data_IF_225549224640
#
_entry.id   IF_225549224640
#
_cell.length_a   1.000
_cell.length_b   1.000
_cell.length_c   1.000
_cell.angle_alpha   90.00
_cell.angle_beta   90.00
_cell.angle_gamma   90.00
#
_symmetry.space_group_name_H-M   'P 1'
#
loop_
_entity.id
_entity.type
_entity.pdbx_description
1 polymer ?
#
# COMPACT_ATOMS: atom_id res chain seq x y z
N UNK A 1 -1.53 2.03 -18.31
CA UNK A 1 -1.70 0.53 -17.45
C UNK A 1 -2.37 -0.75 -17.97
N UNK A 2 -2.34 -1.78 -17.45
CA UNK A 2 -3.34 -3.11 -18.02
C UNK A 2 -3.90 -3.97 -16.89
N UNK A 3 -5.13 -3.70 -16.56
CA UNK A 3 -5.94 -4.11 -15.70
C UNK A 3 -6.87 -5.75 -16.14
N UNK A 4 -6.45 -6.84 -15.69
CA UNK A 4 -7.19 -8.14 -16.12
C UNK A 4 -8.38 -8.47 -14.36
N UNK A 5 -9.17 -8.60 -14.92
CA UNK A 5 -10.40 -9.25 -13.38
C UNK A 5 -11.04 -10.68 -14.04
N UNK A 6 -10.25 -11.69 -13.30
CA UNK A 6 -11.21 -12.97 -13.57
C UNK A 6 -12.24 -12.71 -12.12
N UNK A 7 -12.78 -13.17 -12.42
CA UNK A 7 -14.18 -13.32 -11.56
C UNK A 7 -15.85 -13.51 -12.08
N UNK A 8 -16.58 -13.94 -11.46
CA UNK A 8 -17.64 -14.91 -11.20
C UNK A 8 -18.95 -13.67 -11.81
N UNK A 9 -18.56 -12.22 -11.11
CA UNK A 9 -19.56 -11.30 -11.61
C UNK A 9 -18.92 -10.32 -12.09
N UNK A 10 -19.08 -10.09 -13.21
CA UNK A 10 -18.13 -9.41 -14.22
C UNK A 10 -19.10 -7.97 -14.48
N UNK A 11 -20.04 -7.98 -14.21
CA UNK A 11 -21.35 -6.82 -14.31
C UNK A 11 -21.16 -5.63 -12.99
N UNK A 12 -20.53 -6.63 -12.05
CA UNK A 12 -20.33 -5.91 -10.84
C UNK A 12 -19.67 -4.87 -10.60
N UNK A 13 -18.40 -5.13 -11.48
CA UNK A 13 -17.29 -3.82 -11.92
C UNK A 13 -17.69 -2.64 -13.23
N UNK A 14 -19.07 -3.24 -13.77
CA UNK A 14 -19.85 -2.19 -14.65
C UNK A 14 -19.62 -0.50 -14.02
N UNK A 15 -19.28 -0.33 -12.95
CA UNK A 15 -19.20 0.98 -12.37
C UNK A 15 -18.09 1.64 -13.18
N UNK A 16 -17.25 0.98 -12.91
CA UNK A 16 -15.58 1.19 -13.35
C UNK A 16 -15.52 1.75 -14.65
N UNK A 17 -16.67 1.93 -15.53
CA UNK A 17 -17.08 2.70 -16.89
C UNK A 17 -17.29 4.01 -16.53
N UNK A 18 -17.71 4.46 -15.25
CA UNK A 18 -18.00 5.71 -15.19
C UNK A 18 -16.56 7.03 -14.41
N UNK A 19 -17.24 8.06 -14.64
CA UNK A 19 -16.07 9.40 -14.00
C UNK A 19 -15.00 8.77 -14.54
N UNK A 20 -13.77 9.49 -13.48
CA UNK A 20 -12.19 9.91 -13.99
C UNK A 20 -11.96 8.52 -14.71
N UNK A 21 -12.48 7.29 -14.18
CA UNK A 21 -11.92 5.88 -14.61
C UNK A 21 -12.28 5.51 -15.49
N UNK A 22 -14.05 5.99 -16.25
CA UNK A 22 -13.79 6.33 -17.48
C UNK A 22 -13.27 6.81 -18.54
N UNK A 23 -13.09 7.79 -18.19
CA UNK A 23 -12.33 9.00 -18.61
C UNK A 23 -10.95 8.15 -18.98
N UNK A 24 -10.03 7.47 -18.21
CA UNK A 24 -8.38 7.20 -17.98
C UNK A 24 -8.60 5.84 -19.14
N UNK A 25 -9.56 5.64 -19.46
CA UNK A 25 -10.18 4.17 -20.00
C UNK A 25 -9.78 5.02 -21.81
N UNK A 26 -11.01 6.17 -21.77
CA UNK A 26 -11.31 6.42 -22.82
C UNK A 26 -9.92 7.14 -23.54
N UNK A 27 -8.70 7.72 -22.35
CA UNK A 27 -7.70 8.20 -23.10
C UNK A 27 -6.18 6.91 -23.27
N UNK A 28 -7.02 5.85 -23.28
CA UNK A 28 -6.06 4.85 -23.38
C UNK A 28 -4.90 5.18 -22.12
N UNK A 29 -4.92 5.21 -20.91
CA UNK A 29 -4.35 5.19 -19.69
C UNK A 29 -4.50 3.78 -19.43
N UNK A 30 -5.46 3.43 -19.08
CA UNK A 30 -5.98 1.98 -18.58
C UNK A 30 -6.85 1.24 -19.08
N UNK A 31 -6.42 0.12 -19.62
CA UNK A 31 -6.55 -1.12 -19.97
C UNK A 31 -7.43 -2.15 -19.26
N UNK A 32 -9.06 -2.20 -19.13
CA UNK A 32 -9.41 -2.86 -18.27
C UNK A 32 -9.81 -3.85 -18.77
N UNK A 33 -9.36 -5.43 -18.91
CA UNK A 33 -10.03 -6.88 -19.16
C UNK A 33 -10.89 -7.45 -18.02
N UNK A 34 -12.24 -8.03 -18.74
CA UNK A 34 -12.73 -8.98 -17.59
C UNK A 34 -13.25 -10.31 -17.93
N UNK A 35 -12.65 -11.09 -17.26
CA UNK A 35 -12.85 -12.43 -17.37
C UNK A 35 -13.42 -13.25 -16.72
N UNK A 36 -14.73 -13.74 -17.19
CA UNK A 36 -16.00 -14.27 -16.37
C UNK A 36 -15.41 -15.82 -16.22
N UNK A 37 -15.23 -15.83 -14.98
CA UNK A 37 -14.28 -17.51 -14.62
C UNK A 37 -15.56 -18.66 -14.66
N UNK A 38 -16.63 -18.47 -15.02
CA UNK A 38 -17.33 -19.34 -15.39
C UNK A 38 -17.03 -20.10 -17.18
N UNK A 39 -16.44 -19.13 -17.60
CA UNK A 39 -16.28 -19.27 -19.17
C UNK A 39 -15.11 -20.71 -19.12
N UNK A 40 -14.35 -20.63 -18.56
CA UNK A 40 -12.94 -21.75 -17.98
C UNK A 40 -13.51 -23.04 -17.31
N UNK A 41 -14.73 -23.33 -17.23
CA UNK A 41 -15.29 -24.52 -16.82
C UNK A 41 -16.11 -25.34 -18.09
N UNK A 42 -15.97 -26.80 -17.74
CA UNK A 42 -16.34 -27.27 -18.90
C UNK A 42 -17.57 -28.55 -18.58
N UNK A 43 -18.36 -28.16 -17.51
CA UNK A 43 -19.64 -28.82 -16.85
C UNK A 43 -21.12 -28.11 -17.52
N UNK A 44 -22.14 -28.50 -17.38
CA UNK A 44 -23.03 -28.29 -17.85
C UNK A 44 -23.73 -27.08 -17.02
N UNK A 45 -23.31 -26.77 -15.79
CA UNK A 45 -23.49 -26.09 -15.15
C UNK A 45 -22.80 -24.84 -14.55
N UNK A 46 -21.58 -24.86 -15.02
CA UNK A 46 -20.77 -23.92 -15.34
C UNK A 46 -20.24 -23.76 -14.02
N UNK A 47 -19.96 -24.92 -13.02
CA UNK A 47 -19.58 -25.00 -11.65
C UNK A 47 -18.00 -24.86 -11.24
N UNK A 48 -17.78 -23.62 -10.75
CA UNK A 48 -17.00 -23.00 -10.40
C UNK A 48 -15.92 -22.99 -8.57
N UNK A 49 -16.86 -23.75 -8.09
CA UNK A 49 -16.61 -23.92 -6.90
C UNK A 49 -17.02 -25.73 -6.27
N UNK A 50 -16.68 -25.84 -4.99
CA UNK A 50 -16.53 -27.79 -5.14
C UNK A 50 -16.56 -27.62 -3.02
N UNK A 51 -17.09 -28.56 -2.32
CA UNK A 51 -17.23 -28.70 -1.30
C UNK A 51 -15.31 -28.31 -0.96
N UNK A 52 -14.88 -28.35 0.19
CA UNK A 52 -13.57 -28.26 0.73
C UNK A 52 -13.05 -29.29 1.38
N UNK A 53 -12.37 -29.94 1.12
CA UNK A 53 -11.55 -31.01 2.08
C UNK A 53 -11.38 -30.67 3.66
N UNK A 54 -11.09 -31.99 4.31
CA UNK A 54 -10.98 -32.06 5.38
C UNK A 54 -12.35 -31.41 6.34
N UNK A 55 -13.87 -31.42 5.59
CA UNK A 55 -15.15 -30.94 5.71
C UNK A 55 -15.29 -29.47 6.30
N UNK A 56 -16.33 -28.85 6.56
CA UNK A 56 -16.44 -27.53 7.06
C UNK A 56 -17.88 -27.32 6.05
N UNK A 57 -18.63 -25.57 6.88
CA UNK A 57 -19.73 -25.14 6.11
C UNK A 57 -18.63 -24.36 4.86
N UNK A 58 -19.88 -23.81 3.68
CA UNK A 58 -19.39 -23.38 2.51
C UNK A 58 -18.82 -24.07 1.51
N UNK A 59 -18.12 -23.28 0.45
CA UNK A 59 -17.60 -23.93 -0.98
C UNK A 59 -16.29 -23.54 -0.70
N UNK A 60 -15.53 -24.00 -1.67
CA UNK A 60 -14.30 -23.75 -2.15
C UNK A 60 -14.00 -23.23 -3.67
N UNK A 61 -13.60 -22.22 -3.98
CA UNK A 61 -13.31 -22.17 -5.91
C UNK A 61 -12.57 -23.37 -6.13
N UNK A 62 -13.20 -23.89 -7.40
CA UNK A 62 -11.72 -25.05 -7.83
C UNK A 62 -10.70 -24.70 -8.59
N UNK A 63 -9.88 -24.91 -8.46
CA UNK A 63 -8.56 -24.80 -9.26
C UNK A 63 -8.60 -24.65 -10.89
N UNK A 64 -8.99 -25.81 -11.38
CA UNK A 64 -8.94 -25.74 -12.75
C UNK A 64 -9.25 -24.76 -13.46
N UNK A 65 -11.06 -23.73 -13.22
CA UNK A 65 -11.48 -22.86 -13.93
C UNK A 65 -10.27 -21.05 -14.13
N UNK A 66 -9.37 -21.56 -12.57
CA UNK A 66 -8.30 -20.26 -12.34
C UNK A 66 -7.27 -20.72 -12.74
N UNK A 67 -6.80 -21.61 -12.76
CA UNK A 67 -5.54 -22.10 -13.87
C UNK A 67 -5.53 -21.60 -15.02
N UNK A 68 -6.67 -22.43 -15.71
CA UNK A 68 -7.17 -21.52 -17.45
C UNK A 68 -7.36 -20.51 -17.43
N UNK A 69 -7.92 -19.53 -16.66
CA UNK A 69 -8.18 -18.07 -16.70
C UNK A 69 -6.98 -17.26 -16.46
N UNK A 70 -6.05 -17.71 -15.74
CA UNK A 70 -4.62 -17.41 -15.58
C UNK A 70 -3.74 -17.22 -16.40
N UNK A 71 -3.44 -18.32 -16.94
CA UNK A 71 -2.93 -19.06 -18.39
C UNK A 71 -3.41 -17.96 -19.18
N UNK A 72 -4.48 -17.90 -20.11
CA UNK A 72 -4.98 -17.01 -20.66
C UNK A 72 -4.56 -15.50 -20.74
N UNK A 73 -5.09 -15.13 -19.21
CA UNK A 73 -3.94 -13.43 -19.34
C UNK A 73 -2.72 -13.52 -18.79
N UNK A 74 -2.42 -14.40 -18.93
CA UNK A 74 -0.27 -14.40 -18.95
C UNK A 74 -0.26 -14.57 -20.19
N UNK A 75 -0.50 -15.16 -21.11
CA UNK A 75 -0.27 -15.42 -22.81
C UNK A 75 -0.75 -13.87 -23.30
N UNK A 76 -1.70 -13.59 -22.70
CA UNK A 76 -2.48 -12.25 -23.35
C UNK A 76 -1.15 -10.78 -22.90
N UNK A 77 -0.57 -11.19 -21.91
CA UNK A 77 0.64 -10.11 -21.43
C UNK A 77 1.03 -8.84 -21.87
N UNK A 78 0.81 -7.91 -22.02
CA UNK A 78 1.52 -6.92 -22.38
C UNK A 78 3.03 -7.07 -22.04
N UNK A 79 3.67 -7.70 -20.92
CA UNK A 79 4.90 -7.84 -20.76
C UNK A 79 5.75 -8.77 -21.32
N UNK A 80 4.73 -9.73 -22.16
CA UNK A 80 5.40 -11.04 -22.92
C UNK A 80 6.01 -10.02 -24.27
N UNK A 81 5.67 -9.02 -24.57
CA UNK A 81 6.41 -8.36 -25.56
C UNK A 81 7.48 -7.28 -25.43
N UNK A 82 7.50 -7.23 -24.01
CA UNK A 82 8.95 -6.32 -23.92
C UNK A 82 10.03 -7.28 -23.45
N UNK A 83 9.42 -8.49 -23.07
CA UNK A 83 10.91 -9.26 -23.18
C UNK A 83 11.47 -10.19 -24.23
N UNK A 84 10.62 -10.13 -25.31
CA UNK A 84 11.06 -10.71 -26.68
C UNK A 84 12.16 -9.35 -27.38
N UNK A 85 11.45 -7.93 -26.88
CA UNK A 85 12.25 -7.03 -27.49
C UNK A 85 13.29 -6.95 -27.15
N UNK A 86 13.79 -7.39 -25.22
CA UNK A 86 14.86 -7.16 -24.84
C UNK A 86 15.94 -8.34 -25.14
N UNK A 87 15.08 -9.03 -25.54
CA UNK A 87 16.43 -10.55 -26.26
C UNK A 87 16.97 -10.33 -26.99
N UNK A 88 16.41 -9.54 -28.23
CA UNK A 88 17.27 -9.34 -29.31
C UNK A 88 18.23 -8.30 -29.48
N UNK A 89 18.17 -7.49 -28.05
CA UNK A 89 19.14 -6.72 -27.80
C UNK A 89 20.90 -6.37 -27.15
N UNK A 90 20.24 -7.75 -26.19
CA UNK A 90 21.43 -8.25 -25.41
C UNK A 90 22.56 -9.21 -25.84
N UNK A 91 23.02 -9.10 -26.77
CA UNK A 91 24.61 -8.96 -27.59
C UNK A 91 25.38 -8.13 -27.20
N UNK A 92 26.05 -7.50 -26.20
CA UNK A 92 27.33 -6.82 -25.96
C UNK A 92 27.24 -6.81 -23.96
N UNK A 93 28.60 -7.39 -24.14
CA UNK A 93 29.71 -7.16 -22.77
C UNK A 93 29.28 -6.08 -22.21
N UNK A 94 29.70 -6.82 -20.59
CA UNK A 94 30.04 -6.19 -19.79
C UNK A 94 29.38 -6.51 -18.11
N UNK A 95 30.94 -7.18 -17.68
CA UNK A 95 31.35 -8.16 -16.18
C UNK A 95 30.98 -6.72 -14.94
N UNK A 96 30.05 -6.86 -14.11
CA UNK A 96 29.69 -5.83 -12.98
C UNK A 96 28.98 -7.15 -12.01
N UNK A 97 28.65 -6.64 -10.65
CA UNK A 97 28.04 -7.53 -9.98
C UNK A 97 26.62 -7.15 -10.24
N UNK A 98 25.35 -7.71 -11.08
CA UNK A 98 24.40 -7.36 -11.79
C UNK A 98 23.40 -7.14 -10.39
N UNK A 99 23.01 -5.41 -10.52
CA UNK A 99 21.84 -5.78 -8.97
C UNK A 99 20.50 -6.61 -9.83
N UNK A 100 19.89 -7.53 -8.89
CA UNK A 100 19.04 -8.47 -9.08
C UNK A 100 18.15 -7.81 -10.03
N UNK A 101 17.85 -8.55 -11.07
CA UNK A 101 17.15 -7.56 -12.29
C UNK A 101 15.49 -8.03 -11.35
N UNK A 102 14.94 -6.56 -11.60
CA UNK A 102 13.74 -6.52 -11.40
C UNK A 102 12.80 -7.82 -12.01
N UNK A 103 12.17 -7.97 -10.77
CA UNK A 103 10.74 -8.86 -11.38
C UNK A 103 9.74 -8.47 -12.67
N UNK A 104 10.21 -8.52 -13.54
CA UNK A 104 9.21 -8.14 -14.40
C UNK A 104 7.78 -9.14 -14.74
N UNK A 105 7.55 -9.49 -13.88
CA UNK A 105 5.94 -10.44 -14.04
C UNK A 105 4.98 -10.10 -13.46
N UNK A 106 3.67 -9.91 -14.22
CA UNK A 106 2.47 -9.43 -13.68
C UNK A 106 2.27 -9.47 -12.66
N UNK A 107 1.70 -8.44 -11.48
CA UNK A 107 0.85 -8.68 -10.16
C UNK A 107 -0.15 -9.30 -10.45
N UNK A 108 -0.43 -10.32 -9.44
CA UNK A 108 -2.06 -10.74 -9.09
C UNK A 108 -2.03 -10.54 -7.90
N UNK A 109 -3.00 -9.60 -7.92
CA UNK A 109 -3.59 -9.16 -6.52
C UNK A 109 -4.94 -10.39 -6.40
N UNK A 110 -4.44 -10.83 -4.47
CA UNK A 110 -5.75 -12.36 -4.21
C UNK A 110 -6.74 -11.11 -3.26
N UNK A 111 -7.52 -10.12 -3.30
CA UNK A 111 -8.45 -9.72 -2.45
C UNK A 111 -8.87 -10.60 -0.80
N UNK A 112 -8.15 -10.75 0.20
CA UNK A 112 -8.04 -11.04 1.20
C UNK A 112 -8.46 -10.85 2.74
N UNK A 113 -8.89 -10.64 3.33
CA UNK A 113 -9.04 -10.19 4.83
C UNK A 113 -7.79 -10.69 5.61
N UNK A 114 -6.73 -11.98 5.25
CA UNK A 114 -5.32 -12.16 5.46
C UNK A 114 -4.57 -11.68 5.22
N UNK A 115 -4.65 -10.51 3.73
CA UNK A 115 -3.65 -10.00 2.95
C UNK A 115 -3.31 -8.62 3.86
N UNK A 116 -2.08 -8.14 3.49
CA UNK A 116 -1.98 -6.47 4.00
C UNK A 116 -2.86 -5.60 3.84
N UNK A 117 -3.16 -4.77 4.91
CA UNK A 117 -4.20 -3.91 4.62
C UNK A 117 -3.49 -3.18 3.85
N UNK A 118 -4.75 -2.43 2.85
CA UNK A 118 -4.54 -1.38 1.34
C UNK A 118 -4.45 0.10 1.87
N UNK A 119 -3.02 0.11 1.54
CA UNK A 119 -3.16 1.60 2.57
C UNK A 119 -2.70 2.88 0.90
N UNK A 120 -2.76 4.08 1.37
CA UNK A 120 -1.97 4.99 0.13
C UNK A 120 -0.71 4.75 -0.06
N UNK A 121 0.09 4.39 0.15
CA UNK A 121 1.45 4.00 -0.16
C UNK A 121 1.42 2.40 -0.65
N UNK A 122 0.59 1.87 -0.25
CA UNK A 122 0.52 0.90 -1.29
C UNK A 122 0.38 1.09 -3.01
N UNK A 123 -1.00 2.17 -2.67
CA UNK A 123 -1.98 2.64 -3.74
C UNK A 123 -0.40 3.51 -4.93
N UNK A 124 -0.09 4.60 -4.59
CA UNK A 124 1.45 4.81 -5.28
C UNK A 124 2.29 3.91 -5.88
N UNK A 125 2.35 3.18 -5.38
CA UNK A 125 3.56 2.01 -5.43
C UNK A 125 3.15 1.15 -6.41
N UNK A 126 1.62 0.70 -6.63
CA UNK A 126 0.36 -0.11 -7.72
C UNK A 126 0.49 0.90 -8.52
N UNK A 127 0.55 2.57 -8.43
CA UNK A 127 0.20 3.28 -9.53
C UNK A 127 1.52 3.47 -10.76
N UNK A 128 2.61 2.32 -10.33
CA UNK A 128 4.23 2.06 -11.28
C UNK A 128 3.61 0.92 -12.00
N UNK A 129 3.10 0.08 -11.63
CA UNK A 129 2.82 -1.52 -12.50
C UNK A 129 2.49 -1.01 -13.76
N UNK A 130 3.04 -2.16 -14.88
CA UNK A 130 2.59 -2.26 -15.70
C UNK A 130 0.82 -2.95 -16.53
N UNK A 131 1.04 -4.18 -15.18
CA UNK A 131 -0.05 -5.20 -15.77
C UNK A 131 -0.17 -5.88 -14.52
N UNK A 132 -1.46 -5.31 -13.18
CA UNK A 132 -1.75 -6.31 -12.73
C UNK A 132 -3.41 -6.97 -12.87
N UNK A 133 -3.30 -8.22 -12.45
CA UNK A 133 -4.17 -9.26 -12.44
C UNK A 133 -5.30 -9.07 -11.11
N UNK A 134 -6.66 -9.17 -11.04
CA UNK A 134 -6.86 -9.43 -9.82
C UNK A 134 -7.96 -10.55 -9.79
N UNK A 135 -7.66 -11.63 -8.92
CA UNK A 135 -8.35 -13.14 -8.25
C UNK A 135 -9.74 -12.67 -7.71
N UNK A 136 -10.32 -11.82 -7.35
CA UNK A 136 -11.37 -11.56 -6.40
C UNK A 136 -12.64 -12.60 -5.91
N UNK A 137 -12.05 -13.53 -5.06
CA UNK A 137 -12.33 -14.93 -4.53
C UNK A 137 -13.83 -14.65 -3.92
N UNK A 138 -14.55 -15.91 -3.78
CA UNK A 138 -16.13 -15.91 -3.76
C UNK A 138 -15.79 -16.83 -2.64
N UNK A 139 -16.81 -17.18 -1.82
CA UNK A 139 -17.22 -18.43 -0.99
C UNK A 139 -16.03 -17.96 0.19
N UNK A 140 -15.29 -19.61 0.95
CA UNK A 140 -14.43 -19.46 1.49
C UNK A 140 -12.86 -19.23 1.09
N UNK A 141 -12.81 -18.63 -0.68
CA UNK A 141 -11.60 -18.70 -1.01
C UNK A 141 -11.31 -19.46 -2.15
N UNK A 142 -10.05 -19.04 -2.68
CA UNK A 142 -9.75 -19.98 -3.93
C UNK A 142 -8.41 -21.16 -3.48
N UNK A 143 -8.96 -22.54 -4.04
CA UNK A 143 -7.93 -23.61 -3.58
C UNK A 143 -6.94 -22.74 -3.59
N UNK A 144 -5.99 -22.56 -2.12
CA UNK A 144 -4.52 -22.60 -2.07
C UNK A 144 -3.31 -23.21 -2.96
N UNK A 145 -3.27 -24.34 -3.02
CA UNK A 145 -2.82 -24.42 -4.79
C UNK A 145 -2.54 -23.94 -5.88
N UNK A 146 -3.61 -22.86 -6.28
CA UNK A 146 -4.23 -22.17 -7.38
C UNK A 146 -2.92 -20.98 -7.24
N UNK A 147 -3.13 -20.56 -5.58
CA UNK A 147 -1.89 -19.48 -5.29
C UNK A 147 -0.48 -20.20 -5.26
N UNK A 148 -0.17 -20.80 -4.61
CA UNK A 148 0.99 -21.84 -5.00
C UNK A 148 1.76 -21.89 -6.43
N UNK A 149 0.74 -22.23 -7.18
CA UNK A 149 0.73 -22.56 -8.56
C UNK A 149 1.36 -20.93 -9.57
N UNK A 150 0.48 -20.57 -9.10
CA UNK A 150 0.63 -18.95 -9.97
C UNK A 150 1.92 -17.93 -9.00
N UNK A 151 2.54 -18.36 -7.88
CA UNK A 151 3.99 -17.90 -8.03
C UNK A 151 4.50 -18.41 -8.64
N UNK A 152 4.98 -19.06 -9.70
CA UNK A 152 5.82 -19.29 -10.40
C UNK A 152 5.78 -18.03 -11.78
N UNK A 153 4.57 -17.17 -11.94
CA UNK A 153 4.63 -16.70 -13.40
C UNK A 153 3.97 -15.62 -12.86
N UNK A 154 3.44 -15.23 -11.66
CA UNK A 154 3.14 -14.04 -11.20
C UNK A 154 3.72 -13.67 -9.86
N UNK A 155 3.81 -12.72 -9.44
CA UNK A 155 4.22 -12.09 -8.32
C UNK A 155 2.72 -11.61 -7.59
N UNK A 156 2.08 -12.67 -6.40
CA UNK A 156 0.62 -12.97 -5.60
C UNK A 156 0.89 -12.52 -4.62
N UNK A 157 0.11 -11.41 -4.42
CA UNK A 157 -0.29 -10.68 -3.16
C UNK A 157 -1.27 -10.41 -2.77
N UNK A 158 -1.25 -11.45 -1.23
CA UNK A 158 -2.86 -11.02 -1.06
C UNK A 158 -2.97 -9.78 0.09
N UNK A 159 -3.96 -9.00 -0.41
CA UNK A 159 -4.17 -7.78 0.12
C UNK A 159 -5.91 -7.76 0.92
N UNK A 160 -5.75 -6.97 2.03
CA UNK A 160 -6.87 -6.34 2.72
C UNK A 160 -7.48 -5.45 2.42
N UNK A 161 -9.09 -5.23 2.04
CA UNK A 161 -9.43 -3.75 2.31
C UNK A 161 -9.62 -3.14 3.79
N UNK A 162 -9.29 -3.37 4.89
CA UNK A 162 -9.74 -3.47 6.25
C UNK A 162 -9.98 -5.05 7.08
N UNK A 163 -10.18 -4.78 8.05
CA UNK A 163 -10.60 -5.75 9.39
C UNK A 163 -11.96 -5.87 9.43
N UNK A 164 -12.21 -6.31 8.32
CA UNK A 164 -14.03 -7.32 8.31
C UNK A 164 -14.04 -7.60 7.18
N UNK A 165 -15.06 -8.71 6.96
CA UNK A 165 -15.51 -9.64 6.28
C UNK A 165 -16.33 -9.40 4.83
N UNK A 166 -16.29 -9.48 3.50
CA UNK A 166 -16.91 -9.07 2.68
C UNK A 166 -17.47 -10.72 2.04
N UNK A 167 -18.60 -10.41 1.36
CA UNK A 167 -19.35 -11.50 0.36
C UNK A 167 -18.31 -11.67 -0.91
N UNK A 168 -17.06 -10.93 -0.56
CA UNK A 168 -16.21 -11.36 -2.39
C UNK A 168 -15.61 -10.33 -2.64
N UNK A 169 -14.35 -10.38 -3.20
CA UNK A 169 -13.34 -9.22 -3.68
C UNK A 169 -13.73 -8.65 -4.53
N UNK A 170 -15.07 -8.31 -5.26
CA UNK A 170 -14.80 -7.89 -6.26
C UNK A 170 -14.95 -6.03 -5.68
N UNK A 171 -15.44 -5.71 -4.44
CA UNK A 171 -16.08 -4.53 -4.45
C UNK A 171 -14.25 -3.95 -3.80
N UNK A 172 -13.06 -4.90 -3.41
CA UNK A 172 -12.23 -4.50 -3.05
C UNK A 172 -11.08 -4.13 -4.03
N UNK A 173 -11.48 -4.75 -5.37
CA UNK A 173 -10.82 -4.79 -6.80
C UNK A 173 -11.04 -3.11 -7.02
N UNK A 174 -12.72 -3.06 -7.07
CA UNK A 174 -13.26 -1.26 -7.49
C UNK A 174 -12.47 -0.55 -6.53
N UNK A 175 -12.28 -0.55 -5.37
CA UNK A 175 -12.01 0.32 -4.39
C UNK A 175 -10.13 1.01 -4.66
N UNK A 176 -9.63 -0.74 -5.14
CA UNK A 176 -8.25 -0.25 -5.53
C UNK A 176 -8.06 -0.08 -6.85
N UNK A 177 -8.47 -0.85 -8.17
CA UNK A 177 -8.12 0.40 -8.95
C UNK A 177 -8.99 1.64 -9.33
N UNK A 178 -9.88 2.52 -8.72
CA UNK A 178 -9.98 4.13 -8.64
C UNK A 178 -9.01 4.27 -7.92
N UNK A 179 -8.45 3.95 -6.77
CA UNK A 179 -7.55 4.33 -5.82
C UNK A 179 -5.87 4.23 -6.56
N UNK A 180 -5.62 3.11 -7.21
CA UNK A 180 -4.43 2.89 -8.02
C UNK A 180 -4.53 4.37 -9.42
N UNK A 181 -5.38 3.92 -9.80
CA UNK A 181 -5.52 4.97 -11.25
C UNK A 181 -5.42 6.13 -11.42
N UNK A 182 -6.35 6.86 -10.54
CA UNK A 182 -6.11 8.25 -10.10
C UNK A 182 -5.08 8.78 -9.93
N UNK A 183 -4.35 8.22 -9.53
CA UNK A 183 -2.26 8.65 -9.22
C UNK A 183 -1.58 8.34 -10.86
N UNK A 184 -2.34 7.75 -11.66
CA UNK A 184 -1.64 7.61 -12.85
C UNK A 184 -1.09 8.75 -13.55
N UNK A 185 -0.61 9.07 -14.12
CA UNK A 185 -0.40 10.47 -15.04
C UNK A 185 -1.26 10.44 -15.80
N UNK A 186 -1.94 11.99 -15.88
CA UNK A 186 -2.91 12.19 -16.88
C UNK A 186 -4.65 11.87 -16.50
N UNK A 187 -4.47 10.79 -15.38
CA UNK A 187 -6.04 10.39 -15.29
C UNK A 187 -7.12 11.35 -14.41
N UNK A 188 -6.28 12.21 -13.43
CA UNK A 188 -6.35 13.69 -12.97
C UNK A 188 -6.01 15.05 -13.61
N UNK A 189 -7.53 15.75 -13.79
CA UNK A 189 -7.52 17.33 -13.92
C UNK A 189 -6.42 17.64 -13.66
N UNK A 190 -6.58 18.11 -12.23
CA UNK A 190 -5.43 18.81 -11.85
C UNK A 190 -4.24 18.14 -10.46
N UNK A 191 -3.16 17.62 -11.13
CA UNK A 191 -2.50 16.63 -10.13
C UNK A 191 -2.11 17.67 -8.98
N UNK A 192 -1.67 18.68 -8.88
CA UNK A 192 -1.78 19.68 -7.72
C UNK A 192 -2.88 19.30 -6.76
N UNK A 193 -4.08 18.98 -7.08
CA UNK A 193 -4.51 18.48 -6.11
C UNK A 193 -4.60 16.84 -4.86
N UNK A 194 -3.53 15.92 -6.02
CA UNK A 194 -3.50 14.94 -5.01
C UNK A 194 -2.38 15.44 -4.22
N UNK A 195 -1.86 16.53 -3.90
CA UNK A 195 -0.40 16.91 -3.46
C UNK A 195 -0.99 17.37 -1.33
N UNK A 196 -2.35 18.00 -1.55
CA UNK A 196 -3.39 18.29 -0.36
C UNK A 196 -4.19 17.41 -0.26
N UNK A 197 -4.06 16.18 -0.55
CA UNK A 197 -4.87 15.18 -0.13
C UNK A 197 -5.19 14.24 1.25
N UNK A 198 -6.41 13.45 1.65
CA UNK A 198 -5.65 13.03 3.04
C UNK A 198 -5.15 11.49 2.85
N UNK A 199 -4.21 11.57 4.09
CA UNK A 199 -2.86 10.43 3.51
C UNK A 199 -1.68 10.73 2.76
N UNK A 200 -2.09 11.86 2.05
CA UNK A 200 -0.60 12.45 1.24
C UNK A 200 0.22 13.42 2.47
N UNK A 201 1.53 12.73 2.43
CA UNK A 201 2.27 13.38 3.60
C UNK A 201 2.02 12.73 4.92
N UNK A 202 0.56 12.19 5.32
CA UNK A 202 0.53 11.73 6.44
C UNK A 202 -0.55 11.91 7.19
N UNK A 203 -1.12 13.13 6.75
CA UNK A 203 -1.98 13.79 8.44
C UNK A 203 -3.51 13.67 6.86
N UNK A 204 -4.60 13.83 7.74
CA UNK A 204 -6.23 13.81 6.93
C UNK A 204 -6.12 15.47 6.18
N UNK A 205 -6.83 15.48 5.29
CA UNK A 205 -7.46 17.00 4.47
C UNK A 205 -7.76 17.37 5.49
N UNK A 206 -7.50 18.90 5.38
CA UNK A 206 -8.23 20.32 5.82
C UNK A 206 -10.06 20.15 6.18
N UNK A 207 -10.85 20.90 6.12
CA UNK A 207 -12.42 21.27 6.20
C UNK A 207 -12.55 22.11 4.96
N UNK A 208 -13.28 21.69 3.93
CA UNK A 208 -13.19 22.31 2.61
C UNK A 208 -14.40 22.99 2.48
N UNK A 209 -14.79 24.00 1.91
CA UNK A 209 -16.08 25.58 1.97
C UNK A 209 -16.13 25.35 0.56
N UNK A 210 -17.31 25.75 -0.17
CA UNK A 210 -17.67 26.16 -1.44
C UNK A 210 -18.72 27.34 -1.18
N UNK A 211 -19.17 27.75 -2.42
CA UNK A 211 -20.05 28.57 -2.41
C UNK A 211 -21.63 28.35 -1.69
N UNK A 212 -22.87 28.62 -1.27
CA UNK A 212 -23.03 30.27 -0.97
C UNK A 212 -21.73 30.64 0.64
N UNK A 213 -21.60 31.89 0.77
CA UNK A 213 -20.63 31.91 1.93
C UNK A 213 -21.66 32.05 3.30
N UNK A 214 -22.66 31.73 3.32
CA UNK A 214 -23.67 31.26 4.55
C UNK A 214 -24.26 30.53 4.13
N UNK A 215 -24.80 29.68 4.75
CA UNK A 215 -25.99 28.75 4.69
C UNK A 215 -26.56 27.86 5.59
N UNK A 216 -27.57 28.08 6.03
CA UNK A 216 -28.34 28.11 7.74
C UNK A 216 -27.87 28.74 8.33
N UNK A 217 -27.58 29.58 8.26
CA UNK A 217 -26.72 30.60 9.44
C UNK A 217 -25.27 30.02 9.60
N UNK A 218 -24.72 29.53 9.25
CA UNK A 218 -23.50 28.54 8.99
C UNK A 218 -22.62 29.36 8.09
N UNK A 219 -21.69 30.35 8.30
CA UNK A 219 -21.01 31.13 7.67
C UNK A 219 -19.47 30.02 7.49
N UNK A 220 -19.14 30.55 6.67
CA UNK A 220 -17.35 30.53 6.14
C UNK A 220 -16.58 30.99 6.75
N UNK A 221 -15.26 30.10 7.23
CA UNK A 221 -14.69 31.26 7.83
C UNK A 221 -14.06 32.35 7.09
N UNK A 222 -14.04 33.56 7.94
CA UNK A 222 -13.65 35.22 7.37
C UNK A 222 -12.03 34.75 6.66
N UNK A 223 -10.75 34.36 7.31
CA UNK A 223 -10.11 34.06 6.53
C UNK A 223 -9.79 33.34 5.37
N UNK A 224 -10.87 32.39 4.91
CA UNK A 224 -10.93 31.79 3.43
C UNK A 224 -12.08 33.10 2.62
N UNK A 225 -12.44 34.21 3.31
CA UNK A 225 -12.57 35.01 2.21
C UNK A 225 -11.93 36.49 2.34
N UNK A 226 -10.63 36.26 3.26
CA UNK A 226 -10.00 37.46 2.73
C UNK A 226 -8.59 37.54 1.81
N UNK A 227 -8.83 36.71 0.96
CA UNK A 227 -7.56 36.56 -0.03
C UNK A 227 -6.12 36.83 0.27
N UNK A 228 -6.10 36.69 1.20
CA UNK A 228 -4.30 36.74 2.12
C UNK A 228 -4.39 34.43 2.19
N UNK A 229 -3.42 34.86 0.55
CA UNK A 229 -2.78 32.95 0.54
C UNK A 229 -2.36 32.58 1.86
N UNK A 230 -1.15 33.21 2.54
CA UNK A 230 -0.46 32.77 3.82
C UNK A 230 -1.21 32.57 4.64
N UNK A 231 -2.34 33.83 5.24
CA UNK A 231 -3.25 33.28 6.34
C UNK A 231 -3.94 32.38 5.92
N UNK A 232 -4.71 32.03 4.66
CA UNK A 232 -5.26 30.83 4.30
C UNK A 232 -4.85 29.84 4.19
N UNK A 233 -3.29 29.27 3.90
CA UNK A 233 -2.02 28.02 3.56
C UNK A 233 -2.33 27.84 5.69
N UNK A 234 -2.07 28.58 6.54
CA UNK A 234 -1.61 28.86 7.58
C UNK A 234 -2.97 28.10 8.35
N UNK A 235 -4.09 28.39 8.18
CA UNK A 235 -4.99 27.95 8.79
C UNK A 235 -5.64 26.80 8.41
N UNK A 236 -5.38 26.31 6.89
CA UNK A 236 -5.75 25.18 6.18
C UNK A 236 -4.47 23.89 6.94
N UNK A 237 -3.46 24.21 7.09
CA UNK A 237 -2.50 23.11 7.83
C UNK A 237 -2.64 23.40 9.32
N UNK A 238 -3.26 24.26 10.18
CA UNK A 238 -4.26 24.13 11.39
C UNK A 238 -5.34 23.29 11.62
N UNK A 239 -5.98 23.56 10.37
CA UNK A 239 -7.09 22.49 10.78
C UNK A 239 -7.26 21.25 10.14
N UNK A 240 -5.71 20.94 9.67
CA UNK A 240 -5.48 19.63 8.91
C UNK A 240 -5.19 19.03 10.25
N UNK A 241 -4.14 19.24 11.16
CA UNK A 241 -3.50 18.68 11.91
C UNK A 241 -4.18 19.23 13.24
N UNK A 242 -5.34 19.48 13.52
CA UNK A 242 -6.75 19.39 14.55
C UNK A 242 -7.06 18.40 14.38
N UNK A 243 -7.43 18.70 12.95
CA UNK A 243 -8.79 17.46 12.58
C UNK A 243 -7.86 15.67 12.59
N UNK A 244 -6.54 15.83 11.88
CA UNK A 244 -5.82 14.59 12.33
C UNK A 244 -5.57 14.44 13.68
N UNK A 245 -5.41 15.18 14.54
CA UNK A 245 -5.57 14.75 16.34
C UNK A 245 -7.12 14.58 16.73
N UNK A 246 -7.91 15.00 16.24
CA UNK A 246 -9.18 14.33 16.85
C UNK A 246 -9.68 12.96 16.00
N UNK A 247 -9.57 12.59 14.93
CA UNK A 247 -9.98 11.38 14.06
C UNK A 247 -9.24 10.52 14.49
N UNK A 248 -7.87 10.68 14.07
CA UNK A 248 -6.76 9.71 13.57
C UNK A 248 -5.77 10.09 13.95
N UNK A 249 -5.67 9.91 15.42
CA UNK A 249 -4.08 10.55 16.36
C UNK A 249 -3.16 9.39 16.00
N UNK A 250 -3.34 8.74 15.47
CA UNK A 250 -2.37 7.13 15.27
C UNK A 250 -1.49 7.78 14.19
N UNK A 251 -2.54 8.63 13.05
CA UNK A 251 -1.50 9.25 12.02
C UNK A 251 -0.57 10.41 12.59
N UNK A 252 -0.88 11.07 13.67
CA UNK A 252 -0.47 11.80 14.12
C UNK A 252 0.86 11.84 14.72
N UNK A 253 0.59 10.55 15.37
CA UNK A 253 1.85 9.55 16.39
C UNK A 253 2.62 9.13 15.08
N UNK A 254 2.52 8.72 14.05
CA UNK A 254 3.28 8.08 12.50
C UNK A 254 3.84 9.05 11.84
N UNK A 255 3.37 10.44 12.50
CA UNK A 255 4.35 11.40 11.39
C UNK A 255 5.56 12.04 11.65
N UNK A 256 6.34 12.54 10.67
CA UNK A 256 7.87 12.02 10.90
C UNK A 256 8.13 13.60 11.94
N UNK A 257 8.72 13.81 12.88
CA UNK A 257 8.90 14.56 14.20
C UNK A 257 9.91 15.68 13.48
N UNK A 258 10.37 15.27 12.29
CA UNK A 258 11.39 16.44 11.47
C UNK A 258 10.33 17.64 10.73
N UNK A 259 9.36 16.78 10.29
CA UNK A 259 8.21 17.25 9.66
C UNK A 259 7.32 18.56 10.37
N UNK A 260 7.71 18.51 11.54
CA UNK A 260 6.69 19.38 12.30
C UNK A 260 7.64 21.05 12.43
N UNK A 261 6.96 22.27 11.85
CA UNK A 261 7.88 23.14 11.87
C UNK A 261 7.43 24.07 12.97
N UNK A 262 7.72 25.41 13.48
CA UNK A 262 7.65 25.73 14.72
C UNK A 262 6.68 25.89 15.16
N UNK A 263 5.70 26.56 14.09
CA UNK A 263 4.79 26.99 14.01
C UNK A 263 3.40 26.36 14.09
N UNK A 264 3.53 24.90 13.67
CA UNK A 264 2.64 23.36 13.86
C UNK A 264 3.52 23.35 15.32
N UNK A 265 4.73 23.08 15.74
CA UNK A 265 4.70 22.84 17.08
C UNK A 265 4.38 23.80 18.33
N UNK A 266 4.18 24.91 17.92
CA UNK A 266 3.34 26.12 19.11
C UNK A 266 1.94 25.93 18.82
N UNK A 267 1.22 25.68 17.70
CA UNK A 267 -0.09 24.88 17.96
C UNK A 267 -0.56 23.81 18.75
N UNK A 268 0.26 22.89 18.61
CA UNK A 268 -0.07 21.71 19.00
C UNK A 268 0.61 21.84 20.68
N UNK A 269 1.60 22.36 21.06
CA UNK A 269 1.69 22.67 22.15
C UNK A 269 0.50 23.33 22.87
N UNK A 270 -0.29 24.10 22.45
CA UNK A 270 -1.40 24.86 23.14
C UNK A 270 -2.32 24.04 23.19
N UNK A 271 -2.31 22.82 22.54
CA UNK A 271 -3.42 21.61 22.73
C UNK A 271 -3.12 20.60 23.56
N UNK A 272 -1.67 20.87 23.78
CA UNK A 272 -0.97 19.68 25.32
C UNK A 272 -0.13 19.07 24.56
N UNK A 273 -0.30 18.80 23.17
CA UNK A 273 1.11 17.70 22.58
C UNK A 273 1.78 18.45 22.20
N UNK A 274 3.47 17.75 23.45
CA UNK A 274 4.33 18.08 23.56
C UNK A 274 5.79 17.13 22.72
N UNK A 275 6.45 17.94 21.84
CA UNK A 275 7.53 17.13 21.50
C UNK A 275 8.82 17.17 22.84
N UNK A 276 9.13 16.04 22.32
CA UNK A 276 10.79 15.86 23.44
C UNK A 276 11.70 16.87 22.70
N UNK A 277 11.96 17.35 23.39
CA UNK A 277 13.48 18.50 23.02
C UNK A 277 14.61 17.96 22.51
N UNK A 278 14.75 18.13 21.33
CA UNK A 278 16.14 16.69 21.23
C UNK A 278 17.42 17.43 21.82
N UNK A 279 17.60 18.86 22.12
CA UNK A 279 18.92 19.18 22.93
C UNK A 279 18.67 18.56 24.30
N UNK A 280 17.30 18.56 25.23
CA UNK A 280 17.31 17.73 26.29
C UNK A 280 17.07 16.10 25.91
N UNK A 281 16.95 15.65 25.20
CA UNK A 281 17.06 13.79 25.16
C UNK A 281 18.70 13.73 24.59
N UNK A 282 19.39 14.84 24.08
CA UNK A 282 21.28 14.52 23.96
C UNK A 282 21.68 14.75 25.33
N UNK A 283 21.69 15.69 25.89
CA UNK A 283 21.96 16.03 27.48
C UNK A 283 21.45 14.86 28.09
N UNK A 284 20.80 14.10 28.34
CA UNK A 284 19.75 13.17 28.56
C UNK A 284 20.43 11.57 28.44
N UNK A 285 21.04 11.76 27.21
CA UNK A 285 21.88 11.00 26.86
C UNK A 285 23.31 10.88 27.31
N UNK A 286 23.72 11.88 27.18
CA UNK A 286 25.12 12.73 27.85
C UNK A 286 25.13 12.60 29.13
N UNK A 287 24.84 13.04 30.18
CA UNK A 287 24.46 12.47 31.68
C UNK A 287 23.93 11.15 31.50
N UNK A 288 23.85 10.26 30.77
CA UNK A 288 23.68 8.51 31.33
C UNK A 288 24.97 7.88 30.99
N UNK A 289 26.21 8.17 30.09
CA UNK A 289 27.33 8.14 29.89
C UNK A 289 28.33 8.67 30.11
N UNK A 290 28.98 8.58 31.43
CA UNK A 290 29.72 9.92 31.89
C UNK A 290 31.46 9.47 31.91
N UNK A 291 31.43 8.25 30.92
CA UNK A 291 32.67 7.71 31.22
C UNK A 291 32.78 6.91 30.39
N UNK A 292 33.88 7.17 28.85
CA UNK A 292 34.94 6.88 27.87
C UNK A 292 35.35 7.74 27.42
N UNK A 293 36.30 8.78 28.44
CA UNK A 293 37.77 9.59 28.01
C UNK A 293 38.39 9.43 28.99
N UNK A 294 39.04 8.28 29.12
CA UNK A 294 39.98 8.35 29.71
C UNK A 294 41.04 7.04 29.13
N UNK A 295 41.64 6.24 28.85
CA UNK A 295 42.58 5.52 28.39
C UNK A 295 43.16 4.94 26.65
N UNK A 296 43.65 5.87 26.10
CA UNK A 296 43.94 5.92 25.14
C UNK A 296 45.35 5.96 24.88
N UNK A 297 46.12 5.20 25.76
CA UNK A 297 47.65 5.73 26.04
C UNK A 297 47.92 4.62 27.19
N UNK A 298 47.72 3.45 26.56
CA UNK A 298 48.72 2.60 26.65
C UNK A 298 48.69 0.85 26.31
N UNK A 299 49.89 0.11 25.98
CA UNK A 299 49.59 -1.52 25.65
C UNK A 299 49.19 -1.42 23.84
N UNK A 300 49.63 -0.73 23.20
CA UNK A 300 50.46 -1.79 21.68
C UNK A 300 51.67 -2.32 21.81
N UNK A 301 51.71 -3.76 22.87
CA UNK A 301 52.93 -4.42 22.40
C UNK A 301 52.16 -5.94 23.20
N UNK A 302 52.90 -6.77 22.40
CA UNK A 302 52.94 -8.14 22.89
C UNK A 302 51.75 -8.66 21.97
N UNK A 303 51.95 -9.90 21.15
CA UNK A 303 51.34 -11.03 20.24
C UNK A 303 51.16 -12.25 21.24
N UNK A 304 50.56 -13.20 20.34
CA UNK A 304 50.49 -14.70 20.45
C UNK A 304 50.43 -15.29 22.09
N UNK A 305 49.29 -15.89 22.21
CA UNK A 305 49.46 -17.38 22.07
C UNK A 305 47.84 -17.81 22.06
N UNK A 306 47.15 -18.69 20.87
CA UNK A 306 46.67 -20.10 21.60
C UNK A 306 45.25 -20.91 21.62
N UNK A 307 43.85 -20.84 21.13
CA UNK A 307 43.43 -22.71 21.53
C UNK A 307 42.09 -22.59 22.22
N UNK A 308 41.20 -22.50 21.60
CA UNK A 308 40.47 -23.26 21.81
C UNK A 308 39.43 -23.59 22.91
N UNK A 309 38.02 -23.76 22.51
CA UNK A 309 36.80 -24.72 23.06
C UNK A 309 36.01 -24.18 23.42
N UNK A 310 34.45 -23.94 22.97
CA UNK A 310 33.64 -24.99 23.54
C UNK A 310 32.20 -24.12 24.66
N UNK A 311 31.15 -24.20 24.25
CA UNK A 311 29.60 -24.79 25.01
C UNK A 311 29.49 -23.78 26.48
N UNK A 312 28.23 -23.67 26.82
CA UNK A 312 26.78 -23.43 26.30
C UNK A 312 26.27 -22.32 27.07
N UNK A 313 24.67 -22.29 26.87
CA UNK A 313 23.62 -21.06 27.20
C UNK A 313 23.44 -20.38 28.55
N UNK A 314 22.63 -19.46 28.75
CA UNK A 314 22.48 -19.46 30.47
C UNK A 314 20.90 -18.21 29.87
N UNK A 315 20.03 -19.59 30.14
CA UNK A 315 18.95 -18.66 30.29
C UNK A 315 18.03 -17.42 31.05
N UNK A 316 17.32 -16.78 30.96
CA UNK A 316 16.65 -16.13 31.58
C UNK A 316 15.44 -16.18 32.29
N UNK A 317 15.26 -16.04 33.33
CA UNK A 317 14.35 -16.39 34.41
C UNK A 317 13.86 -15.01 35.03
N UNK A 318 12.31 -14.78 34.62
CA UNK A 318 11.09 -13.52 35.02
C UNK A 318 10.84 -14.41 36.43
N UNK A 319 10.84 -13.73 37.66
CA UNK A 319 9.99 -14.15 38.71
C UNK A 319 8.66 -12.74 38.40
N UNK A 320 7.30 -13.04 38.51
CA UNK A 320 6.61 -11.67 38.68
C UNK A 320 6.89 -11.64 40.19
N UNK A 321 6.24 -9.96 40.49
CA UNK A 321 5.43 -9.54 41.43
C UNK A 321 3.97 -8.70 41.41
N UNK A 322 3.67 -8.98 42.61
CA UNK A 322 2.12 -8.74 43.22
C UNK A 322 1.02 -7.63 42.34
#
# INVERSE_FOLDING_TARGET
MRYDVVTIFPEYLEPLKLSLLGKAREKGLVDLHLHDLREYTFDRHRTVDDTPYGGGAGMVMKAEPWGLALDEVLAASPLNAATEDASEGAESEGTGPAEPAADTRPLLIVPSPAGAVFDQAMAYKLAEEKHIVFAPARYEGIDERVLDWAQESFRVMPVSLGDYVLYGGEVAVMAMIEAITRLIPGAMGNPASLEEESHTGGLLEYPVYTKPAVWREREVPEVLLSGNHGAIARWRRDRQIERTLERRPDLLEAYPVEQWDKKDRRFLAERGVHFANPAKAAQKKAKKNPATQADSAAQAAQSDTAQSNTVQPNTVQTQPDS
#
